data_IF_909749188087
#
_entry.id   IF_909749188087
#
_cell.length_a   1.000
_cell.length_b   1.000
_cell.length_c   1.000
_cell.angle_alpha   90.00
_cell.angle_beta   90.00
_cell.angle_gamma   90.00
#
_symmetry.space_group_name_H-M   'P 1'
#
loop_
_entity.id
_entity.type
_entity.pdbx_description
1 polymer ?
#
# COMPACT_ATOMS: atom_id res chain seq x y z
N UNK A 1 27.52 -2.33 -7.04
CA UNK A 1 27.32 -0.97 -7.16
C UNK A 1 25.99 -0.20 -7.02
N UNK A 2 25.50 0.84 -6.71
CA UNK A 2 24.54 1.52 -6.52
C UNK A 2 24.70 2.41 -7.18
N UNK A 3 23.66 2.54 -8.42
CA UNK A 3 23.78 4.00 -9.51
C UNK A 3 22.67 4.35 -8.96
N UNK A 4 22.91 5.93 -8.88
CA UNK A 4 21.82 6.79 -8.67
C UNK A 4 21.17 6.90 -9.42
N UNK A 5 19.85 7.29 -8.96
CA UNK A 5 18.69 7.79 -10.07
C UNK A 5 18.28 9.16 -9.95
N UNK A 6 18.29 9.84 -11.07
CA UNK A 6 18.14 11.49 -11.37
C UNK A 6 16.26 11.39 -10.29
N UNK A 7 16.27 12.23 -9.48
CA UNK A 7 14.77 12.47 -8.46
C UNK A 7 13.76 12.90 -9.66
N UNK A 8 14.33 13.59 -10.55
CA UNK A 8 13.14 13.92 -11.87
C UNK A 8 12.52 12.52 -12.10
N UNK A 9 13.57 11.69 -12.63
CA UNK A 9 12.87 10.17 -13.09
C UNK A 9 12.52 9.03 -12.26
N UNK A 10 12.86 8.94 -11.13
CA UNK A 10 12.47 8.10 -10.18
C UNK A 10 12.37 9.15 -8.86
N UNK A 11 11.24 8.31 -8.32
CA UNK A 11 11.23 8.78 -6.79
C UNK A 11 12.37 7.88 -5.74
N UNK A 12 12.74 6.97 -6.25
CA UNK A 12 14.43 6.51 -5.25
C UNK A 12 15.00 6.65 -5.93
N UNK A 13 16.06 6.90 -4.85
CA UNK A 13 17.65 7.65 -4.58
C UNK A 13 18.43 6.66 -5.74
N UNK A 14 18.51 5.37 -5.38
CA UNK A 14 18.93 3.87 -6.28
C UNK A 14 18.51 3.24 -7.06
N UNK A 15 19.02 2.59 -8.32
CA UNK A 15 18.08 1.59 -8.78
C UNK A 15 17.65 0.23 -8.34
N UNK A 16 18.22 0.16 -7.57
CA UNK A 16 18.59 -1.36 -6.60
C UNK A 16 17.34 -0.78 -5.86
N UNK A 17 17.04 0.10 -5.11
CA UNK A 17 16.02 0.50 -4.22
C UNK A 17 14.39 0.37 -5.22
N UNK A 18 14.68 0.81 -6.57
CA UNK A 18 13.19 0.89 -6.92
C UNK A 18 13.16 -0.64 -7.74
N UNK A 19 14.16 -1.16 -7.98
CA UNK A 19 14.15 -2.72 -8.13
C UNK A 19 13.69 -3.74 -7.09
N UNK A 20 14.16 -3.52 -5.74
CA UNK A 20 13.51 -3.90 -4.68
C UNK A 20 12.02 -4.03 -4.90
N UNK A 21 11.34 -2.22 -4.80
CA UNK A 21 10.53 -1.69 -5.08
C UNK A 21 8.87 -3.17 -6.13
N UNK A 22 9.64 -2.93 -7.20
CA UNK A 22 8.98 -3.55 -8.37
C UNK A 22 9.44 -4.77 -8.18
N UNK A 23 10.22 -5.52 -7.69
CA UNK A 23 9.41 -7.35 -6.81
C UNK A 23 8.85 -7.02 -5.95
N UNK A 24 8.71 -6.78 -4.81
CA UNK A 24 7.61 -6.47 -3.70
C UNK A 24 6.46 -6.22 -4.34
N UNK A 25 6.14 -5.07 -5.07
CA UNK A 25 5.19 -4.53 -5.55
C UNK A 25 4.21 -6.10 -6.29
N UNK A 26 5.00 -6.25 -7.62
CA UNK A 26 4.66 -7.48 -8.35
C UNK A 26 4.25 -8.62 -7.32
N UNK A 27 5.37 -8.95 -6.45
CA UNK A 27 4.75 -9.96 -5.60
C UNK A 27 3.14 -9.58 -4.88
N UNK A 28 3.69 -8.48 -4.16
CA UNK A 28 1.61 -8.18 -3.63
C UNK A 28 0.78 -8.04 -4.70
N UNK A 29 1.00 -7.78 -5.74
CA UNK A 29 -0.38 -7.39 -6.64
C UNK A 29 -0.65 -8.96 -7.04
N UNK A 30 0.41 -10.05 -7.53
CA UNK A 30 -0.12 -11.41 -8.15
C UNK A 30 -1.01 -12.07 -6.40
N UNK A 31 -0.17 -11.67 -5.39
CA UNK A 31 -1.17 -12.12 -4.38
C UNK A 31 -2.63 -12.21 -4.02
N UNK A 32 -2.34 -10.79 -4.49
CA UNK A 32 -4.03 -10.28 -4.67
C UNK A 32 -4.63 -10.48 -5.81
N UNK A 33 -4.48 -11.01 -6.98
CA UNK A 33 -4.87 -11.67 -8.34
C UNK A 33 -5.21 -13.07 -7.86
N UNK A 34 -4.61 -13.81 -7.08
CA UNK A 34 -4.77 -15.25 -6.67
C UNK A 34 -5.60 -15.15 -5.91
N UNK A 35 -5.99 -14.18 -5.33
CA UNK A 35 -7.18 -14.10 -3.77
C UNK A 35 -8.62 -14.59 -4.36
N UNK A 36 -8.64 -16.09 -3.81
CA UNK A 36 -9.93 -16.62 -4.33
C UNK A 36 -11.62 -16.00 -3.86
N UNK A 37 -11.21 -14.47 -3.43
CA UNK A 37 -12.35 -13.88 -2.61
C UNK A 37 -12.66 -13.20 -3.66
N UNK A 38 -14.11 -13.16 -3.85
CA UNK A 38 -14.84 -12.20 -4.66
C UNK A 38 -14.80 -11.02 -4.19
N UNK A 39 -14.74 -9.85 -5.18
CA UNK A 39 -14.20 -8.52 -5.01
C UNK A 39 -15.36 -7.75 -4.47
N UNK A 40 -15.36 -7.35 -3.78
CA UNK A 40 -16.79 -6.36 -2.74
C UNK A 40 -17.01 -4.73 -3.48
N UNK A 41 -18.27 -4.49 -3.53
CA UNK A 41 -18.79 -3.34 -3.85
C UNK A 41 -17.95 -1.97 -3.52
N UNK A 42 -18.10 -1.25 -4.54
CA UNK A 42 -17.37 0.19 -3.56
C UNK A 42 -18.10 0.77 -2.35
N UNK A 43 -19.68 0.51 -2.30
CA UNK A 43 -20.05 1.02 -1.29
C UNK A 43 -19.60 0.44 0.07
N UNK A 44 -19.82 -0.56 -0.01
CA UNK A 44 -19.08 -1.87 0.49
C UNK A 44 -18.18 -1.35 1.56
N UNK A 45 -16.65 -0.89 1.10
CA UNK A 45 -15.34 -0.76 0.92
C UNK A 45 -15.54 0.68 1.67
N UNK A 46 -16.64 1.84 1.27
CA UNK A 46 -16.42 2.87 1.78
C UNK A 46 -17.75 2.51 3.51
N UNK A 47 -18.09 2.02 3.10
CA UNK A 47 -18.74 1.63 4.78
C UNK A 47 -17.95 0.98 5.62
N UNK A 48 -16.97 -0.03 5.06
CA UNK A 48 -15.81 -0.32 6.02
C UNK A 48 -14.77 0.89 6.45
N UNK A 49 -14.56 1.47 5.63
CA UNK A 49 -13.45 2.21 5.41
C UNK A 49 -14.29 3.92 6.74
N UNK A 50 -15.73 3.83 6.80
CA UNK A 50 -15.93 4.80 7.42
C UNK A 50 -16.16 4.57 8.77
N UNK A 51 -16.31 2.78 9.07
CA UNK A 51 -16.83 2.65 10.19
C UNK A 51 -15.01 2.26 11.20
N UNK A 52 -14.45 2.06 10.58
CA UNK A 52 -13.28 1.90 10.75
C UNK A 52 -12.34 3.21 11.20
N UNK A 53 -12.56 4.65 10.68
CA UNK A 53 -12.51 5.51 11.12
C UNK A 53 -13.05 6.11 11.94
N UNK A 54 -14.37 5.68 12.41
CA UNK A 54 -15.21 6.09 13.59
C UNK A 54 -14.76 5.12 14.55
N UNK A 55 -14.14 4.40 14.69
CA UNK A 55 -13.51 3.57 15.61
C UNK A 55 -12.38 4.01 16.07
N UNK A 56 -11.78 4.76 15.43
CA UNK A 56 -10.10 5.36 15.36
C UNK A 56 -10.23 6.12 16.41
N UNK A 57 -11.37 7.24 15.59
CA UNK A 57 -12.05 8.39 16.47
C UNK A 57 -12.22 8.43 17.62
N UNK A 58 -13.23 7.49 18.09
CA UNK A 58 -13.49 7.03 19.40
C UNK A 58 -12.71 6.41 20.46
N UNK A 59 -11.55 5.62 20.47
CA UNK A 59 -10.71 5.33 20.78
C UNK A 59 -9.96 6.53 21.05
N UNK A 60 -9.69 6.70 22.93
CA UNK A 60 -9.34 7.46 23.14
C UNK A 60 -7.47 7.69 22.05
N UNK A 61 -6.94 8.75 22.00
CA UNK A 61 -6.10 9.14 21.67
C UNK A 61 -5.12 8.92 23.33
N UNK A 62 -4.41 7.30 23.28
CA UNK A 62 -3.56 6.82 24.15
C UNK A 62 -2.41 7.48 23.85
N UNK A 63 -1.91 9.20 23.83
CA UNK A 63 -0.73 9.46 24.03
C UNK A 63 0.49 9.14 24.63
N UNK A 64 1.26 8.41 23.14
CA UNK A 64 2.04 7.58 23.94
C UNK A 64 3.65 8.58 23.93
#
# INVERSE_FOLDING_TARGET
MSIPVSPIVSEFEIEEQAASYDRWFRAKVQASIDDPRPSIPHDEVMAEVERMLEERRAAPHVAR
#
